data_IF_484777569052
#
_entry.id   IF_484777569052
#
_cell.length_a   1.000
_cell.length_b   1.000
_cell.length_c   1.000
_cell.angle_alpha   90.00
_cell.angle_beta   90.00
_cell.angle_gamma   90.00
#
_symmetry.space_group_name_H-M   'P 1'
#
loop_
_entity.id
_entity.type
_entity.pdbx_description
1 polymer ?
#
# COMPACT_ATOMS: atom_id res chain seq x y z
N UNK A 1 24.42 -26.45 5.91
CA UNK A 1 24.48 -25.53 5.34
C UNK A 1 22.87 -24.38 4.05
N UNK A 2 23.30 -25.25 3.21
CA UNK A 2 22.41 -24.84 2.03
C UNK A 2 20.92 -24.48 2.80
N UNK A 3 20.16 -25.77 3.17
CA UNK A 3 18.84 -25.41 3.67
C UNK A 3 18.41 -24.03 4.03
N UNK A 4 19.96 -24.17 5.50
CA UNK A 4 19.32 -22.66 6.08
C UNK A 4 19.24 -21.40 5.15
N UNK A 5 20.28 -21.16 3.98
CA UNK A 5 19.98 -20.17 3.22
C UNK A 5 18.55 -20.04 2.29
N UNK A 6 18.41 -21.31 1.98
CA UNK A 6 17.12 -20.78 1.29
C UNK A 6 16.09 -20.55 2.47
N UNK A 7 16.06 -20.79 3.40
CA UNK A 7 14.86 -20.31 4.63
C UNK A 7 15.48 -18.58 4.84
N UNK A 8 16.36 -18.40 4.89
CA UNK A 8 16.26 -17.04 5.32
C UNK A 8 16.32 -16.15 3.97
N UNK A 9 16.07 -16.73 2.43
CA UNK A 9 15.65 -15.86 1.62
C UNK A 9 14.48 -15.83 1.28
N UNK A 10 13.64 -17.15 1.80
CA UNK A 10 11.88 -17.09 2.02
C UNK A 10 11.67 -16.02 3.04
N UNK A 11 12.43 -16.11 3.91
CA UNK A 11 11.93 -15.14 5.66
C UNK A 11 12.05 -13.25 4.31
N UNK A 12 13.32 -13.36 4.08
CA UNK A 12 13.34 -12.03 3.27
C UNK A 12 12.19 -11.19 2.12
N UNK A 13 11.67 -12.39 1.33
CA UNK A 13 10.85 -12.36 0.60
C UNK A 13 9.01 -12.46 0.96
N UNK A 14 8.63 -12.82 2.35
CA UNK A 14 7.99 -12.48 3.00
C UNK A 14 7.76 -11.31 3.52
N UNK A 15 8.77 -10.49 4.22
CA UNK A 15 8.93 -9.05 4.66
C UNK A 15 8.99 -8.02 3.52
N UNK A 16 9.46 -8.50 2.39
CA UNK A 16 8.60 -7.47 1.34
C UNK A 16 7.49 -7.25 0.74
N UNK A 17 6.13 -8.37 1.39
CA UNK A 17 5.31 -8.41 0.68
C UNK A 17 3.96 -7.51 1.70
N UNK A 18 4.81 -7.65 3.07
CA UNK A 18 4.25 -5.99 3.60
C UNK A 18 4.52 -4.70 4.31
N UNK A 19 4.52 -4.02 2.67
CA UNK A 19 4.43 -2.90 2.24
C UNK A 19 3.63 -2.08 2.69
N UNK A 20 3.81 -0.76 3.83
CA UNK A 20 2.75 -0.50 3.81
C UNK A 20 2.99 0.99 2.94
N UNK A 21 1.74 2.00 1.97
CA UNK A 21 1.65 3.18 1.52
C UNK A 21 1.43 4.35 2.46
N UNK A 22 1.14 5.16 1.95
CA UNK A 22 0.72 6.71 2.33
C UNK A 22 0.36 7.28 1.53
N UNK A 23 -1.31 7.78 2.09
CA UNK A 23 -1.87 8.58 1.09
C UNK A 23 -2.06 10.14 1.60
N UNK A 24 -1.07 11.13 0.56
CA UNK A 24 -1.28 12.67 1.61
C UNK A 24 -2.21 13.46 0.54
N UNK A 25 -3.62 13.78 0.98
CA UNK A 25 -4.65 14.52 0.69
C UNK A 25 -4.44 15.63 0.51
N UNK A 26 -5.22 16.95 -0.93
CA UNK A 26 -4.86 17.72 -0.83
C UNK A 26 -5.31 19.11 0.34
N UNK A 27 -5.87 18.54 1.64
CA UNK A 27 -6.19 19.19 2.82
C UNK A 27 -4.57 19.04 3.64
N UNK A 28 -4.04 18.47 3.50
CA UNK A 28 -2.71 17.89 4.31
C UNK A 28 -3.15 16.53 5.27
N UNK A 29 -4.61 15.99 5.11
CA UNK A 29 -3.92 14.90 5.59
C UNK A 29 -3.97 13.74 4.90
N UNK A 30 -3.57 12.70 6.12
CA UNK A 30 -2.41 11.24 5.26
C UNK A 30 -3.38 10.45 5.80
N UNK A 31 -3.34 9.15 5.22
CA UNK A 31 -4.39 7.78 4.80
C UNK A 31 -2.93 6.88 4.94
N UNK A 32 -3.04 5.66 5.76
CA UNK A 32 -2.28 4.68 6.11
C UNK A 32 -2.61 3.78 5.33
N UNK A 33 -2.21 3.22 4.47
CA UNK A 33 -3.18 1.84 3.49
C UNK A 33 -1.89 0.37 4.15
N UNK A 34 -2.70 -0.52 3.81
CA UNK A 34 -2.29 -1.71 3.96
C UNK A 34 -0.79 -2.30 2.81
N UNK A 35 -1.82 -2.11 1.72
CA UNK A 35 -1.57 -2.52 0.36
C UNK A 35 -0.95 -0.82 -1.00
N UNK A 36 -0.56 -1.50 -1.95
CA UNK A 36 -0.60 -0.48 -2.78
C UNK A 36 -1.53 0.22 -3.18
N UNK A 37 -2.68 1.18 -3.22
CA UNK A 37 -3.24 2.05 -3.99
C UNK A 37 -3.30 1.82 -5.43
N UNK A 38 -4.70 1.46 -5.59
CA UNK A 38 -5.15 1.18 -7.12
C UNK A 38 -5.90 1.91 -7.85
N UNK A 39 -5.75 2.75 -8.80
CA UNK A 39 -6.47 3.45 -9.61
C UNK A 39 -7.78 2.56 -10.02
N UNK A 40 -8.84 3.01 -10.14
CA UNK A 40 -10.13 2.51 -10.66
C UNK A 40 -9.90 2.35 -12.33
N UNK A 41 -10.90 1.78 -12.82
CA UNK A 41 -10.83 1.99 -13.96
C UNK A 41 -10.99 2.61 -14.62
N UNK A 42 -11.77 3.87 -14.78
CA UNK A 42 -12.12 4.91 -14.46
C UNK A 42 -11.48 6.28 -14.20
N UNK A 43 -10.33 5.76 -13.92
CA UNK A 43 -9.48 6.97 -13.41
C UNK A 43 -10.19 7.83 -12.05
N UNK A 44 -11.06 7.98 -11.95
CA UNK A 44 -11.68 8.74 -10.45
C UNK A 44 -11.30 8.72 -9.26
N UNK A 45 -11.02 7.29 -8.64
CA UNK A 45 -11.22 7.28 -7.31
C UNK A 45 -9.67 6.50 -7.59
N UNK A 46 -8.98 6.42 -6.44
CA UNK A 46 -8.01 4.78 -5.66
C UNK A 46 -8.44 4.39 -4.84
N UNK A 47 -8.69 2.77 -5.14
CA UNK A 47 -9.22 1.92 -4.42
C UNK A 47 -7.48 1.80 -3.41
N UNK A 48 -7.65 1.31 -2.07
CA UNK A 48 -7.13 0.86 -1.03
C UNK A 48 -7.81 -0.32 0.08
N UNK A 49 -6.67 -0.49 0.51
CA UNK A 49 -6.66 -1.71 1.68
C UNK A 49 -6.77 -0.86 3.15
N UNK A 50 -7.44 -0.56 4.04
CA UNK A 50 -6.83 0.15 5.23
C UNK A 50 -6.11 -0.78 6.08
N UNK A 51 -5.49 -0.44 7.48
CA UNK A 51 -4.89 -1.29 8.61
C UNK A 51 -5.86 -2.28 8.97
N UNK A 52 -7.57 -2.46 8.84
CA UNK A 52 -7.63 -3.51 9.02
C UNK A 52 -8.41 -4.37 8.31
N UNK A 53 -7.47 -4.26 6.73
CA UNK A 53 -7.95 -4.98 5.66
C UNK A 53 -8.95 -4.62 4.68
N UNK A 54 -9.92 -3.63 5.18
CA UNK A 54 -11.51 -3.21 4.64
C UNK A 54 -10.95 -2.41 3.36
N UNK A 55 -11.39 -3.06 2.26
CA UNK A 55 -11.19 -2.05 0.73
C UNK A 55 -12.13 -0.93 1.26
N UNK A 56 -11.66 0.38 0.77
CA UNK A 56 -11.82 2.01 0.80
C UNK A 56 -11.16 2.47 -0.79
N UNK A 57 -12.09 3.43 -0.69
CA UNK A 57 -11.88 4.32 -1.77
C UNK A 57 -11.29 5.95 -1.35
N UNK A 58 -10.73 6.61 -2.17
CA UNK A 58 -10.62 8.15 -2.42
C UNK A 58 -10.77 8.76 -3.47
N UNK A 59 -11.28 9.77 -3.54
CA UNK A 59 -11.53 10.21 -5.27
C UNK A 59 -10.03 10.67 -5.55
N UNK A 60 -10.15 10.81 -7.00
CA UNK A 60 -8.19 10.92 -7.16
C UNK A 60 -8.32 12.32 -7.66
N UNK A 61 -8.83 13.06 -6.94
CA UNK A 61 -8.97 14.81 -7.36
C UNK A 61 -8.45 15.13 -6.16
N UNK A 62 -8.77 14.41 -5.13
CA UNK A 62 -8.02 14.87 -3.32
C UNK A 62 -6.69 14.04 -3.44
N UNK A 63 -6.55 13.25 -3.85
CA UNK A 63 -4.87 12.90 -3.40
C UNK A 63 -3.60 13.80 -4.24
N UNK A 64 -2.92 14.29 -3.34
CA UNK A 64 -1.92 14.90 -3.36
C UNK A 64 -0.79 14.01 -3.79
N UNK A 65 -0.34 13.05 -2.65
CA UNK A 65 0.81 12.31 -3.14
C UNK A 65 0.59 10.80 -2.80
N UNK A 66 1.44 9.88 -3.58
CA UNK A 66 1.12 8.12 -2.94
C UNK A 66 2.40 7.99 -2.83
N UNK A 67 2.90 7.68 -1.50
CA UNK A 67 3.99 6.96 -1.52
C UNK A 67 4.74 5.65 -0.51
N UNK A 68 5.44 4.76 -0.84
CA UNK A 68 6.09 3.66 0.29
C UNK A 68 6.07 4.84 1.72
N UNK A 69 5.78 3.90 2.59
CA UNK A 69 5.95 4.24 4.06
C UNK A 69 7.31 3.61 4.57
#
# INVERSE_FOLDING_TARGET
MKPILLMMIAAVALTGCAQRYRITLANGNGITTSSKPKLNPEGTAYVYKDLQGRENWVSAGKVREIAPE
#
